data_IF_684035199950
#
_entry.id   IF_684035199950
#
_cell.length_a   1.000
_cell.length_b   1.000
_cell.length_c   1.000
_cell.angle_alpha   90.00
_cell.angle_beta   90.00
_cell.angle_gamma   90.00
#
_symmetry.space_group_name_H-M   'P 1'
#
loop_
_entity.id
_entity.type
_entity.pdbx_description
1 polymer ?
#
# COMPACT_ATOMS: atom_id res chain seq x y z
N UNK A 1 29.78 11.57 -16.25
CA UNK A 1 29.75 10.03 -15.42
C UNK A 1 29.40 10.06 -14.29
N UNK A 2 28.92 11.74 -13.23
CA UNK A 2 28.71 12.01 -11.57
C UNK A 2 27.30 12.08 -11.87
N UNK A 3 26.88 13.00 -12.97
CA UNK A 3 25.39 12.65 -13.01
C UNK A 3 24.83 11.35 -13.11
N UNK A 4 25.06 10.29 -13.72
CA UNK A 4 24.38 8.74 -14.26
C UNK A 4 24.62 8.34 -13.03
N UNK A 5 25.53 8.01 -12.04
CA UNK A 5 26.29 7.35 -11.12
C UNK A 5 24.59 8.00 -10.16
N UNK A 6 24.83 9.54 -10.09
CA UNK A 6 23.73 10.40 -8.67
C UNK A 6 22.04 9.61 -9.01
N UNK A 7 21.72 9.69 -10.96
CA UNK A 7 20.61 9.03 -10.89
C UNK A 7 20.27 7.92 -10.46
N UNK A 8 21.05 6.54 -10.77
CA UNK A 8 20.93 5.13 -9.97
C UNK A 8 20.98 4.99 -8.88
N UNK A 9 21.92 5.71 -8.02
CA UNK A 9 21.82 5.70 -6.55
C UNK A 9 20.46 6.41 -6.03
N UNK A 10 20.01 7.16 -6.66
CA UNK A 10 18.70 8.03 -6.30
C UNK A 10 17.91 6.74 -6.67
N UNK A 11 17.46 6.08 -7.84
CA UNK A 11 16.84 5.48 -8.14
C UNK A 11 16.34 4.08 -6.80
N UNK A 12 17.73 3.73 -6.75
CA UNK A 12 18.04 2.54 -6.07
C UNK A 12 17.62 2.92 -4.57
N UNK A 13 18.37 4.52 -3.88
CA UNK A 13 17.26 4.66 -2.41
C UNK A 13 16.19 4.86 -2.07
N UNK A 14 15.16 5.09 -3.71
CA UNK A 14 13.71 5.22 -3.53
C UNK A 14 13.21 3.83 -3.32
N UNK A 15 13.70 2.92 -4.17
CA UNK A 15 13.03 1.59 -4.15
C UNK A 15 13.41 1.18 -3.11
N UNK A 16 14.90 1.18 -2.30
CA UNK A 16 14.49 0.78 -0.81
C UNK A 16 13.47 1.04 0.52
N UNK A 17 13.42 2.93 -0.23
CA UNK A 17 12.32 3.20 1.05
C UNK A 17 11.10 3.00 0.91
N UNK A 18 11.10 2.40 -0.21
CA UNK A 18 9.26 1.90 -0.80
C UNK A 18 9.52 0.11 0.02
N UNK A 19 10.31 -0.62 -0.43
CA UNK A 19 10.41 -2.23 0.13
C UNK A 19 10.10 -1.70 2.01
N UNK A 20 11.03 -1.10 2.26
CA UNK A 20 10.85 -0.93 3.80
C UNK A 20 10.07 -0.58 4.72
N UNK A 21 8.92 0.24 4.30
CA UNK A 21 8.09 1.23 4.60
C UNK A 21 6.74 -0.51 4.53
N UNK A 22 6.49 -1.02 3.59
CA UNK A 22 5.39 -1.52 3.35
C UNK A 22 4.42 -1.07 2.04
N UNK A 23 4.87 0.04 1.29
CA UNK A 23 4.15 0.59 0.01
C UNK A 23 4.66 0.19 -1.29
N UNK A 24 3.99 0.29 -2.07
CA UNK A 24 4.12 -0.08 -3.19
C UNK A 24 3.46 0.68 -4.40
N UNK A 25 3.98 1.89 -5.11
CA UNK A 25 3.65 2.85 -5.94
C UNK A 25 3.85 2.46 -7.35
N UNK A 26 2.99 2.25 -8.01
CA UNK A 26 2.44 1.84 -9.37
C UNK A 26 1.54 2.55 -10.07
N UNK A 27 1.43 2.94 -11.48
CA UNK A 27 0.43 3.58 -11.95
C UNK A 27 -0.36 2.52 -13.05
N UNK A 28 -1.05 2.15 -13.28
CA UNK A 28 -1.49 0.95 -14.22
C UNK A 28 -2.34 2.08 -15.53
N UNK A 29 -2.37 1.72 -17.06
CA UNK A 29 -2.36 2.66 -18.06
C UNK A 29 -1.73 2.93 -18.94
N UNK A 30 -2.15 3.56 -20.21
CA UNK A 30 -1.15 3.53 -21.49
C UNK A 30 -1.39 5.04 -21.26
N UNK A 31 -2.24 5.78 -21.07
CA UNK A 31 -2.96 7.04 -21.72
C UNK A 31 -2.74 8.63 -20.80
N UNK A 32 -1.61 9.03 -21.13
CA UNK A 32 -2.23 10.99 -20.38
C UNK A 32 -2.16 11.20 -19.12
N UNK A 33 -3.00 10.12 -18.14
CA UNK A 33 -2.89 10.25 -17.09
C UNK A 33 -3.61 9.06 -16.29
N UNK A 34 -2.43 7.71 -16.18
CA UNK A 34 -3.36 6.94 -15.69
C UNK A 34 -3.01 6.33 -14.35
N UNK A 35 -4.44 5.82 -13.56
CA UNK A 35 -4.72 5.93 -12.38
C UNK A 35 -3.23 4.85 -11.68
N UNK A 36 -2.93 6.18 -10.55
CA UNK A 36 -1.89 5.60 -10.09
C UNK A 36 -2.43 5.07 -8.30
N UNK A 37 -1.80 3.94 -7.97
CA UNK A 37 -1.88 3.50 -7.03
C UNK A 37 -1.01 3.28 -5.78
N UNK A 38 -1.03 3.07 -4.16
CA UNK A 38 -0.27 3.46 -3.29
C UNK A 38 -0.44 1.97 -2.82
N UNK A 39 -0.32 1.00 -3.07
CA UNK A 39 -0.57 -0.48 -2.25
C UNK A 39 0.39 -0.54 -1.10
N UNK A 40 -0.84 -0.82 -0.25
CA UNK A 40 -0.33 -1.31 1.48
C UNK A 40 -0.45 -2.94 1.32
N UNK A 41 0.13 -3.50 1.95
CA UNK A 41 -0.05 -4.76 2.84
C UNK A 41 -0.29 -4.52 4.55
N UNK A 42 -1.60 -5.35 5.06
CA UNK A 42 -1.72 -5.54 6.11
C UNK A 42 -0.74 -5.78 6.95
N UNK A 43 0.10 -6.52 7.35
CA UNK A 43 1.11 -7.05 8.18
C UNK A 43 2.37 -6.04 7.94
N UNK A 44 2.14 -5.51 6.87
CA UNK A 44 3.72 -4.41 6.87
C UNK A 44 3.38 -2.91 7.95
N UNK A 45 4.20 -2.18 7.69
CA UNK A 45 4.61 -0.89 8.36
C UNK A 45 3.68 0.06 7.92
N UNK A 46 3.60 0.02 6.40
CA UNK A 46 2.50 1.08 5.81
C UNK A 46 1.30 1.05 6.43
N UNK A 47 0.31 -0.01 6.48
CA UNK A 47 -0.65 -0.20 7.48
C UNK A 47 -0.80 0.25 8.63
N UNK A 48 0.19 0.16 9.41
CA UNK A 48 0.19 0.73 10.45
C UNK A 48 0.17 2.71 10.30
N UNK A 49 0.62 2.63 9.38
CA UNK A 49 0.83 4.43 8.64
C UNK A 49 -0.48 4.80 8.49
N UNK A 50 -0.77 4.32 7.66
CA UNK A 50 -2.55 4.26 7.34
C UNK A 50 -3.90 4.38 8.46
N UNK A 51 -3.40 3.70 9.50
CA UNK A 51 -4.14 3.23 11.26
C UNK A 51 -4.15 5.07 11.81
N UNK A 52 -2.79 5.60 11.60
CA UNK A 52 -2.42 6.46 12.43
C UNK A 52 -2.93 7.57 11.63
N UNK A 53 -3.34 7.58 10.35
CA UNK A 53 -4.28 8.94 9.43
C UNK A 53 -5.24 8.68 9.34
N UNK A 54 -5.98 7.27 10.13
CA UNK A 54 -7.43 7.08 9.97
C UNK A 54 -8.01 7.70 11.58
N UNK A 55 -9.31 8.02 11.82
CA UNK A 55 -9.72 8.15 12.95
C UNK A 55 -9.82 6.70 13.74
N UNK A 56 -9.24 6.16 15.03
CA UNK A 56 -9.33 4.85 15.88
C UNK A 56 -10.65 3.60 15.32
N UNK A 57 -11.55 4.67 15.17
CA UNK A 57 -13.08 3.64 15.00
C UNK A 57 -12.89 3.46 13.74
N UNK A 58 -12.20 3.82 12.68
CA UNK A 58 -12.28 3.76 11.11
C UNK A 58 -11.19 2.61 10.78
N UNK A 59 -9.94 2.87 11.07
CA UNK A 59 -8.79 1.56 11.51
C UNK A 59 -9.37 0.45 12.35
N UNK A 60 -10.03 0.40 13.39
CA UNK A 60 -10.84 -1.08 13.76
C UNK A 60 -11.90 -1.55 13.02
N UNK A 61 -12.68 -0.31 12.00
CA UNK A 61 -13.61 -1.34 11.53
C UNK A 61 -12.79 -1.83 9.78
N UNK A 62 -12.06 -0.75 9.66
CA UNK A 62 -11.32 -1.67 9.11
C UNK A 62 -10.50 -3.35 9.19
N UNK A 63 -9.70 -3.16 9.92
CA UNK A 63 -8.75 -4.62 10.66
C UNK A 63 -9.82 -5.45 10.84
N UNK A 64 -11.15 -5.12 11.24
CA UNK A 64 -12.48 -6.16 11.25
C UNK A 64 -12.85 -6.91 9.83
N UNK A 65 -12.76 -5.88 8.73
CA UNK A 65 -13.31 -6.58 7.74
C UNK A 65 -12.04 -7.09 7.33
N UNK A 66 -11.10 -6.80 7.38
CA UNK A 66 -9.66 -7.82 6.70
C UNK A 66 -9.93 -8.61 7.43
N UNK A 67 -10.21 -9.18 8.59
CA UNK A 67 -10.18 -10.61 9.14
C UNK A 67 -11.36 -11.29 8.69
N UNK A 68 -12.53 -10.37 8.08
CA UNK A 68 -13.35 -11.35 7.44
C UNK A 68 -13.05 -11.79 6.08
N UNK A 69 -12.07 -10.61 5.42
CA UNK A 69 -11.73 -11.01 3.51
C UNK A 69 -10.76 -12.34 4.03
N UNK A 70 -9.84 -11.88 5.19
CA UNK A 70 -9.23 -13.26 5.27
C UNK A 70 -10.11 -14.98 5.26
N UNK A 71 -11.17 -15.00 6.08
CA UNK A 71 -11.84 -15.80 6.06
C UNK A 71 -13.01 -15.98 5.00
N UNK A 72 -12.60 -15.04 3.97
CA UNK A 72 -13.24 -14.93 2.33
C UNK A 72 -14.83 -15.12 2.58
N UNK A 73 -15.11 -13.90 3.88
CA UNK A 73 -16.40 -14.05 3.94
C UNK A 73 -16.90 -12.64 3.26
N UNK A 74 -15.60 -11.50 3.01
CA UNK A 74 -16.24 -10.24 2.68
C UNK A 74 -14.99 -9.96 1.14
N UNK A 75 -15.51 -9.04 0.46
CA UNK A 75 -14.51 -9.00 -0.87
C UNK A 75 -13.23 -7.46 -0.76
N UNK A 76 -11.83 -7.82 -0.61
CA UNK A 76 -11.12 -7.15 -0.47
C UNK A 76 -11.34 -5.39 -1.47
N UNK A 77 -12.09 -5.62 -2.92
CA UNK A 77 -12.94 -4.33 -2.82
C UNK A 77 -13.87 -3.58 -2.59
N UNK A 78 -14.65 -4.27 -1.06
CA UNK A 78 -15.04 -3.36 -0.44
C UNK A 78 -14.79 -2.33 0.83
N UNK A 79 -13.41 -3.50 0.83
CA UNK A 79 -12.60 -2.97 1.86
C UNK A 79 -11.69 -1.55 1.39
N UNK A 80 -11.43 -1.54 0.09
CA UNK A 80 -11.12 -0.56 -0.69
C UNK A 80 -11.87 0.60 -0.55
N UNK A 81 -13.08 0.13 -0.74
CA UNK A 81 -13.82 1.03 -1.10
C UNK A 81 -13.79 2.11 0.08
N UNK A 82 -14.04 1.23 1.53
CA UNK A 82 -14.29 2.07 2.58
C UNK A 82 -13.01 3.22 2.60
N UNK A 83 -11.83 2.43 2.13
CA UNK A 83 -10.72 3.29 2.59
C UNK A 83 -10.66 4.26 1.36
N UNK A 84 -10.97 4.34 0.82
CA UNK A 84 -11.12 5.49 -0.25
C UNK A 84 -12.04 6.16 0.20
N UNK A 85 -12.95 6.42 1.13
CA UNK A 85 -13.75 6.85 1.67
C UNK A 85 -13.26 7.59 2.73
N UNK A 86 -12.69 6.39 3.50
CA UNK A 86 -12.05 7.64 4.68
C UNK A 86 -10.75 7.95 4.55
N UNK A 87 -9.74 7.73 3.35
CA UNK A 87 -8.79 8.75 3.32
C UNK A 87 -9.04 9.93 2.17
N UNK A 88 -8.54 10.86 2.62
CA UNK A 88 -9.01 12.28 1.65
C UNK A 88 -7.89 12.12 0.86
N UNK A 89 -7.92 12.76 0.02
CA UNK A 89 -6.47 13.45 -1.03
C UNK A 89 -5.63 14.22 -0.40
N UNK A 90 -5.47 14.64 0.71
CA UNK A 90 -4.72 15.19 1.53
C UNK A 90 -3.25 13.76 2.01
N UNK A 91 -4.34 12.87 2.47
CA UNK A 91 -3.64 11.75 3.15
C UNK A 91 -2.78 11.48 2.18
N UNK A 92 -3.06 11.02 0.62
CA UNK A 92 -2.67 10.49 -0.50
C UNK A 92 -1.36 11.24 -0.87
N UNK A 93 -1.66 12.59 -0.57
CA UNK A 93 -0.57 13.91 -0.98
C UNK A 93 1.00 13.63 0.60
N UNK A 94 0.33 13.32 1.36
CA UNK A 94 1.19 12.77 2.87
C UNK A 94 2.12 12.07 2.35
N UNK A 95 1.51 10.78 2.45
CA UNK A 95 2.26 9.18 1.77
C UNK A 95 2.60 9.59 0.55
N UNK A 96 2.88 9.95 -0.51
CA UNK A 96 3.31 10.49 -1.89
C UNK A 96 4.47 11.11 -1.32
N UNK A 97 4.65 12.43 -0.08
CA UNK A 97 5.62 12.99 0.29
C UNK A 97 6.64 12.51 1.15
N UNK A 98 5.75 11.67 1.89
CA UNK A 98 6.65 10.31 2.43
C UNK A 98 7.67 9.58 1.91
N UNK A 99 7.04 9.12 0.98
CA UNK A 99 7.84 7.85 0.20
C UNK A 99 8.81 8.93 -0.89
N UNK A 100 8.54 10.12 -0.99
CA UNK A 100 9.48 11.05 -1.77
C UNK A 100 9.41 10.67 -3.78
N UNK A 101 7.51 9.72 -3.68
CA UNK A 101 7.46 10.24 -5.08
C UNK A 101 6.38 11.24 -5.68
N UNK A 102 6.79 11.66 -7.03
CA UNK A 102 5.37 12.54 -7.70
C UNK A 102 4.14 12.07 -7.35
N UNK A 103 3.40 12.69 -7.10
CA UNK A 103 2.19 12.05 -6.92
C UNK A 103 1.45 12.60 -7.49
N UNK A 104 0.60 11.62 -8.96
CA UNK A 104 0.05 11.99 -10.12
C UNK A 104 -1.83 12.52 -9.56
N UNK A 105 -2.29 13.10 -9.99
CA UNK A 105 -3.62 13.29 -10.31
C UNK A 105 -4.65 12.00 -10.31
N UNK A 106 -5.27 11.77 -9.40
CA UNK A 106 -6.03 10.29 -9.41
C UNK A 106 -5.13 9.29 -8.48
N UNK A 107 -4.32 9.64 -7.90
CA UNK A 107 -3.39 8.29 -6.45
C UNK A 107 -4.80 8.21 -5.72
N UNK A 108 -4.90 6.66 -5.73
CA UNK A 108 -5.53 6.32 -4.35
C UNK A 108 -4.74 5.23 -3.98
N UNK A 109 -4.97 5.10 -2.31
CA UNK A 109 -4.60 4.09 -1.57
C UNK A 109 -5.72 3.11 -1.58
N UNK A 110 -4.59 1.74 -1.68
CA UNK A 110 -5.42 0.87 -1.85
C UNK A 110 -4.94 -0.48 -0.87
N UNK A 111 -5.84 -1.65 -0.46
CA UNK A 111 -5.07 -2.61 0.31
C UNK A 111 -4.84 -3.81 -0.76
N UNK A 112 -3.64 -3.81 -0.63
CA UNK A 112 -3.42 -5.51 -1.59
C UNK A 112 -2.82 -6.46 -0.78
N UNK A 113 -3.92 -7.51 -1.14
CA UNK A 113 -3.98 -8.69 -0.58
C UNK A 113 -3.00 -9.65 -1.86
N UNK A 114 -1.84 -10.29 -1.39
CA UNK A 114 -1.36 -11.49 -2.20
C UNK A 114 -2.48 -12.59 -2.15
N UNK A 115 -2.56 -13.52 -3.48
CA UNK A 115 -3.08 -14.72 -3.70
C UNK A 115 -3.20 -15.54 -1.88
N UNK A 116 -2.06 -15.79 -1.36
CA UNK A 116 -1.37 -16.10 -0.20
C UNK A 116 -2.37 -16.01 0.67
N UNK A 117 -2.54 -14.37 1.20
CA UNK A 117 -3.46 -13.92 1.96
C UNK A 117 -5.01 -15.04 1.98
N UNK A 118 -6.10 -15.25 1.24
CA UNK A 118 -7.18 -15.90 1.50
C UNK A 118 -6.77 -17.12 1.53
N UNK A 119 -7.08 -17.67 2.98
CA UNK A 119 -7.71 -18.91 3.53
C UNK A 119 -6.60 -20.42 3.47
N UNK A 120 -5.35 -20.21 4.46
CA UNK A 120 -5.06 -20.94 5.63
C UNK A 120 -4.49 -20.37 6.69
N UNK A 121 -4.53 -20.78 7.63
CA UNK A 121 -3.74 -20.96 8.67
C UNK A 121 -2.29 -21.40 8.04
N UNK A 122 -1.57 -20.32 8.22
CA UNK A 122 0.09 -21.15 7.74
C UNK A 122 0.13 -20.50 6.21
N UNK A 123 -0.65 -20.02 5.76
CA UNK A 123 -0.62 -19.45 4.35
C UNK A 123 0.68 -17.79 4.38
N UNK A 124 1.93 -18.15 3.59
CA UNK A 124 3.01 -17.27 4.20
C UNK A 124 2.70 -15.65 3.14
N UNK A 125 2.41 -15.04 3.18
CA UNK A 125 2.25 -13.46 2.80
C UNK A 125 3.73 -13.04 1.94
N UNK A 126 3.52 -12.60 0.71
CA UNK A 126 4.70 -12.25 0.31
C UNK A 126 4.77 -10.26 0.36
N UNK A 127 5.62 -9.60 1.73
CA UNK A 127 6.31 -8.68 1.88
C UNK A 127 6.43 -7.97 1.18
N UNK A 128 6.28 -6.82 0.73
CA UNK A 128 7.03 -5.57 -0.18
C UNK A 128 8.67 -5.64 -0.48
N UNK A 129 9.25 -5.78 0.54
CA UNK A 129 10.40 -6.81 -0.06
C UNK A 129 11.03 -7.46 -0.03
N UNK A 130 9.94 -8.56 -0.57
CA UNK A 130 9.77 -10.07 -1.54
C UNK A 130 10.38 -11.04 -0.49
N UNK A 131 10.20 -10.96 1.07
CA UNK A 131 10.11 -12.16 2.46
C UNK A 131 8.82 -12.33 2.56
N UNK A 132 8.51 -13.62 3.16
CA UNK A 132 7.47 -14.34 3.56
C UNK A 132 7.03 -13.65 4.95
N UNK A 133 5.76 -13.91 5.31
CA UNK A 133 5.27 -13.12 6.76
C UNK A 133 5.70 -14.63 7.53
N UNK A 134 6.73 -14.24 8.51
CA UNK A 134 6.67 -15.66 9.66
C UNK A 134 5.69 -15.82 10.34
N UNK A 135 5.03 -16.78 10.47
CA UNK A 135 3.67 -17.71 11.38
C UNK A 135 3.91 -16.57 12.89
#
# INVERSE_FOLDING_TARGET
>A
MIFLKFMFQFIILTRIILTLTGFRYHCIGKRNSPPCFIDVIPQEFAFRYICMLLKPQECNLIKKYLKLAEMKLLNLDYINRLLKEFLKNTHVKQICAFLRVFCKPFTYIKIHLSAHYYGAPGTRIILSNGRYSNH
#
